data_IF_568871720320
#
_entry.id   IF_568871720320
#
_cell.length_a   1.000
_cell.length_b   1.000
_cell.length_c   1.000
_cell.angle_alpha   90.00
_cell.angle_beta   90.00
_cell.angle_gamma   90.00
#
_symmetry.space_group_name_H-M   'P 1'
#
loop_
_entity.id
_entity.type
_entity.pdbx_description
1 polymer ?
#
# COMPACT_ATOMS: atom_id res chain seq x y z
N UNK A 1 0.45 10.66 -6.79
CA UNK A 1 0.73 10.53 -5.85
C UNK A 1 0.58 12.08 -5.19
N UNK A 2 1.17 13.24 -6.05
CA UNK A 2 1.02 14.74 -5.30
C UNK A 2 -0.46 15.05 -4.66
N UNK A 3 -1.72 14.18 -4.97
CA UNK A 3 -2.77 14.82 -4.84
C UNK A 3 -3.46 13.91 -3.38
N UNK A 4 -2.44 13.24 -3.01
CA UNK A 4 -2.37 12.70 -1.65
C UNK A 4 -2.21 13.51 -0.71
N UNK A 5 -0.53 13.57 -0.98
CA UNK A 5 0.28 14.25 0.22
C UNK A 5 -0.32 15.88 0.11
N UNK A 6 -0.78 16.44 -0.67
CA UNK A 6 -1.46 17.56 -0.56
C UNK A 6 -2.76 17.63 0.64
N UNK A 7 -3.56 16.51 -0.15
CA UNK A 7 -4.39 16.42 1.22
C UNK A 7 -4.85 15.91 2.54
N UNK A 8 -3.65 14.92 2.76
CA UNK A 8 -2.98 14.37 3.64
C UNK A 8 -2.28 15.40 4.80
N UNK A 9 -1.57 16.31 4.06
CA UNK A 9 -0.77 17.12 4.86
C UNK A 9 0.10 16.97 5.02
N UNK A 10 1.36 17.75 5.81
CA UNK A 10 3.10 17.43 5.87
C UNK A 10 3.00 16.65 6.58
N UNK A 11 2.09 16.07 7.70
CA UNK A 11 3.01 15.23 8.82
C UNK A 11 2.71 13.46 7.69
N UNK A 12 2.09 13.24 6.78
CA UNK A 12 2.30 11.91 5.86
C UNK A 12 3.87 12.20 4.95
N UNK A 13 4.43 13.18 4.48
CA UNK A 13 5.69 13.44 4.49
C UNK A 13 6.56 13.01 5.04
N UNK A 14 6.43 13.77 6.50
CA UNK A 14 7.04 13.10 7.55
C UNK A 14 7.72 12.08 7.88
N UNK A 15 6.67 11.39 8.08
CA UNK A 15 6.21 9.65 8.40
C UNK A 15 7.09 9.09 7.15
N UNK A 16 6.32 9.46 5.60
CA UNK A 16 7.87 8.55 4.55
C UNK A 16 8.60 8.68 4.62
N UNK A 17 9.09 9.81 5.49
CA UNK A 17 10.91 9.70 5.48
C UNK A 17 11.35 8.96 6.72
N UNK A 18 10.37 8.10 7.36
CA UNK A 18 10.84 7.52 8.35
C UNK A 18 11.16 6.57 7.96
N UNK A 19 9.98 5.85 6.65
CA UNK A 19 9.91 4.77 6.10
C UNK A 19 11.13 4.48 5.21
N UNK A 20 11.84 4.78 4.60
CA UNK A 20 13.08 4.75 3.53
C UNK A 20 12.26 4.35 2.50
N UNK A 21 13.32 4.11 1.38
CA UNK A 21 12.67 3.26 -0.38
C UNK A 21 12.07 2.63 -0.21
N UNK A 22 10.96 2.52 -0.82
CA UNK A 22 10.18 1.36 -1.29
C UNK A 22 10.10 0.75 -2.91
N UNK A 23 10.74 -0.49 -2.42
CA UNK A 23 11.04 -1.33 -4.10
C UNK A 23 9.96 -1.24 -4.55
N UNK A 24 10.18 -1.60 -6.02
CA UNK A 24 8.88 -1.68 -7.32
C UNK A 24 8.58 -3.26 -6.84
N UNK A 25 6.91 -3.34 -6.69
CA UNK A 25 6.42 -4.26 -6.54
C UNK A 25 5.81 -4.48 -5.02
N UNK A 26 6.86 -3.71 -3.83
CA UNK A 26 6.30 -3.63 -2.56
C UNK A 26 5.49 -2.63 -2.22
N UNK A 27 5.07 -3.00 -1.06
CA UNK A 27 4.19 -1.63 -0.13
C UNK A 27 4.80 -1.82 1.34
N UNK A 28 4.38 -0.28 1.48
CA UNK A 28 4.24 -0.28 3.07
C UNK A 28 3.36 1.10 3.27
N UNK A 29 2.53 1.38 4.70
CA UNK A 29 1.62 1.66 5.11
C UNK A 29 2.10 2.85 5.97
N UNK A 30 1.71 3.89 5.96
CA UNK A 30 0.92 5.28 6.85
C UNK A 30 -0.20 5.60 7.45
N UNK A 31 0.01 6.44 8.44
CA UNK A 31 -1.78 7.06 9.17
C UNK A 31 -1.94 7.79 7.80
N UNK A 32 -3.69 7.98 7.72
CA UNK A 32 -4.11 8.87 6.82
C UNK A 32 -4.17 10.65 6.77
N UNK A 33 -3.92 10.88 8.08
CA UNK A 33 -3.64 12.12 8.72
C UNK A 33 -5.04 13.22 8.37
N UNK A 34 -5.18 13.76 7.69
CA UNK A 34 -6.28 14.92 7.40
C UNK A 34 -7.16 14.26 6.24
N UNK A 35 -6.94 13.27 5.49
CA UNK A 35 -7.73 12.02 4.85
C UNK A 35 -8.90 11.73 5.50
N UNK A 36 -9.96 11.52 5.36
CA UNK A 36 -11.30 10.42 5.93
C UNK A 36 -10.41 9.32 5.69
N UNK A 37 -9.42 8.54 4.83
CA UNK A 37 -8.89 7.34 5.06
C UNK A 37 -8.47 7.44 6.97
N UNK A 38 -8.19 6.24 6.93
CA UNK A 38 -7.22 6.01 8.45
C UNK A 38 -5.74 5.98 8.25
N UNK A 39 -5.18 4.82 6.83
CA UNK A 39 -4.42 4.41 6.10
C UNK A 39 -4.17 5.61 4.77
N UNK A 40 -2.55 5.20 4.88
CA UNK A 40 -2.22 5.13 2.99
C UNK A 40 -1.09 4.03 3.09
N UNK A 41 -1.87 3.15 2.01
CA UNK A 41 -1.22 2.07 1.33
C UNK A 41 -0.11 2.80 0.10
N UNK A 42 1.70 2.38 0.44
CA UNK A 42 2.08 2.98 -0.75
C UNK A 42 3.45 1.92 -1.18
N UNK A 43 2.87 2.20 -2.77
CA UNK A 43 3.38 0.96 -3.35
C UNK A 43 3.99 1.63 -4.78
N UNK A 44 5.28 0.73 -5.26
CA UNK A 44 6.01 1.64 -6.29
C UNK A 44 5.37 0.07 -7.12
N UNK A 45 5.00 1.08 -8.50
CA UNK A 45 4.54 -0.34 -9.34
C UNK A 45 5.65 0.12 -10.78
N UNK A 46 5.69 -0.96 -11.32
CA UNK A 46 6.27 -1.14 -12.64
C UNK A 46 6.48 0.35 -13.55
N UNK A 47 7.82 0.52 -14.47
CA UNK A 47 7.85 1.34 -15.42
C UNK A 47 8.15 0.91 -16.33
N UNK A 48 6.84 1.04 -17.34
CA UNK A 48 6.58 0.51 -18.90
C UNK A 48 6.52 1.79 -19.93
N UNK A 49 7.85 1.01 -21.12
CA UNK A 49 7.63 2.04 -22.06
C UNK A 49 7.17 1.09 -23.23
N UNK A 50 6.32 1.43 -23.42
CA UNK A 50 5.25 0.26 -24.60
C UNK A 50 4.39 -0.49 -23.98
N UNK A 51 5.19 -2.06 -24.52
CA UNK A 51 4.66 -2.97 -24.22
C UNK A 51 5.27 -3.80 -22.29
N UNK A 52 4.37 -3.87 -22.20
CA UNK A 52 5.29 -4.58 -20.48
C UNK A 52 5.61 -6.03 -20.64
N UNK A 53 6.97 -6.09 -19.94
CA UNK A 53 7.24 -7.51 -20.21
C UNK A 53 6.53 -8.43 -18.85
N UNK A 54 6.79 -9.76 -18.77
CA UNK A 54 6.36 -10.71 -18.35
C UNK A 54 6.58 -10.27 -16.70
N UNK A 55 8.15 -10.15 -16.02
CA UNK A 55 8.56 -9.09 -15.14
C UNK A 55 7.59 -8.20 -14.43
N UNK A 56 7.35 -7.01 -15.35
CA UNK A 56 6.53 -5.95 -15.14
C UNK A 56 5.01 -6.37 -14.85
N UNK A 57 4.55 -6.90 -15.43
CA UNK A 57 3.31 -8.11 -14.93
C UNK A 57 2.96 -8.24 -13.55
N UNK A 58 4.55 -9.02 -13.30
CA UNK A 58 4.44 -9.94 -11.80
C UNK A 58 4.84 -8.69 -11.06
N UNK A 59 5.54 -7.69 -11.19
CA UNK A 59 5.90 -6.32 -10.25
C UNK A 59 4.34 -5.31 -10.15
N UNK A 60 3.52 -5.17 -11.23
CA UNK A 60 1.99 -4.73 -11.13
C UNK A 60 1.30 -5.78 -10.11
N UNK A 61 0.99 -6.93 -10.83
CA UNK A 61 0.84 -7.97 -9.49
C UNK A 61 0.80 -8.19 -8.18
N UNK A 62 2.54 -8.14 -7.45
CA UNK A 62 3.05 -8.05 -6.21
C UNK A 62 2.20 -6.52 -5.81
N UNK A 63 2.35 -5.35 -6.60
CA UNK A 63 1.96 -3.93 -5.80
C UNK A 63 0.52 -4.18 -5.29
N UNK A 64 -0.74 -4.76 -6.26
CA UNK A 64 -1.75 -5.04 -5.30
C UNK A 64 -2.15 -6.37 -4.35
N UNK A 65 -1.10 -6.76 -4.12
CA UNK A 65 -1.64 -8.44 -3.89
C UNK A 65 -0.51 -7.71 -2.28
N UNK A 66 0.28 -7.42 -2.16
CA UNK A 66 1.10 -6.62 -1.14
C UNK A 66 0.43 -5.30 -0.14
N UNK A 67 -0.12 -5.00 -1.20
CA UNK A 67 -1.06 -3.58 -0.37
C UNK A 67 -2.19 -4.72 0.37
N UNK A 68 -2.94 -5.68 -0.51
CA UNK A 68 -3.89 -6.35 0.23
C UNK A 68 -3.66 -7.13 1.37
N UNK A 69 -2.13 -7.74 1.59
CA UNK A 69 -1.62 -8.44 2.75
C UNK A 69 -1.59 -7.40 3.61
N UNK A 70 -1.11 -6.02 3.76
CA UNK A 70 -0.67 -5.09 4.86
C UNK A 70 -2.16 -4.78 5.36
N UNK A 71 -3.46 -4.37 4.47
CA UNK A 71 -4.76 -4.23 4.57
C UNK A 71 -5.15 -5.64 5.65
N UNK A 72 -4.41 -6.85 5.38
CA UNK A 72 -4.90 -8.10 6.50
C UNK A 72 -4.21 -8.05 7.89
N UNK A 73 -2.71 -7.47 7.55
CA UNK A 73 -1.91 -7.51 8.52
C UNK A 73 -2.52 -6.36 9.64
N UNK A 74 -3.34 -5.08 8.82
CA UNK A 74 -3.42 -4.00 10.02
C UNK A 74 -4.88 -4.22 10.03
N UNK A 75 -5.65 -5.69 10.06
CA UNK A 75 -7.03 -5.56 9.98
C UNK A 75 -8.24 -4.58 9.51
N UNK A 76 -7.69 -4.14 8.10
CA UNK A 76 -8.49 -3.66 7.54
C UNK A 76 -9.02 -4.04 6.63
N UNK A 77 -10.55 -3.55 6.24
CA UNK A 77 -11.65 -3.98 5.58
C UNK A 77 -12.02 -3.45 4.64
N UNK A 78 -11.73 -2.36 3.95
CA UNK A 78 -11.61 -1.84 2.70
C UNK A 78 -10.72 -1.05 2.69
N UNK A 79 -10.44 -1.31 0.66
CA UNK A 79 -9.31 -0.12 0.32
C UNK A 79 -9.78 0.22 -1.33
N UNK A 80 -9.41 0.79 -1.73
CA UNK A 80 -9.78 1.94 -3.05
C UNK A 80 -7.85 2.01 -3.67
N UNK A 81 -8.20 1.44 -4.91
CA UNK A 81 -6.92 1.58 -5.54
C UNK A 81 -6.97 2.25 -6.61
N UNK A 82 -5.92 2.86 -7.08
CA UNK A 82 -5.95 4.07 -8.01
C UNK A 82 -5.26 3.06 -9.18
N UNK A 83 -5.05 3.46 -9.90
CA UNK A 83 -4.77 2.63 -11.62
C UNK A 83 -2.92 3.00 -11.72
N UNK A 84 -2.88 1.92 -10.76
CA UNK A 84 -1.28 1.83 -10.79
C UNK A 84 -0.31 1.44 -12.19
N UNK A 85 0.74 2.49 -12.23
CA UNK A 85 1.25 2.18 -13.11
C UNK A 85 0.88 2.75 -14.61
N UNK A 86 -0.48 3.52 -14.83
CA UNK A 86 -1.23 3.52 -15.77
C UNK A 86 -1.09 4.97 -16.15
N UNK A 87 -0.41 6.04 -15.37
CA UNK A 87 0.03 7.06 -15.20
C UNK A 87 1.33 7.59 -16.37
N UNK A 88 2.14 8.43 -15.22
CA UNK A 88 3.68 8.32 -15.81
C UNK A 88 4.05 7.80 -16.06
N UNK A 89 4.24 6.37 -15.65
CA UNK A 89 4.91 5.10 -15.49
C UNK A 89 4.32 3.92 -16.77
N UNK A 90 3.94 4.83 -17.40
CA UNK A 90 3.41 4.62 -19.00
C UNK A 90 3.01 2.85 -19.54
N UNK A 91 1.55 2.43 -18.27
CA UNK A 91 1.83 0.71 -18.33
C UNK A 91 0.39 0.73 -19.07
N UNK A 92 0.02 0.30 -19.93
CA UNK A 92 -1.08 0.20 -20.76
C UNK A 92 -2.47 -0.14 -20.10
N UNK A 93 -3.52 0.79 -20.01
CA UNK A 93 -4.70 0.41 -19.07
C UNK A 93 -5.20 -0.79 -19.77
N UNK A 94 -5.53 -1.25 -20.35
CA UNK A 94 -6.11 -2.91 -20.67
C UNK A 94 -4.95 -3.93 -20.60
N UNK A 95 -3.85 -3.98 -20.43
CA UNK A 95 -2.96 -4.95 -20.30
C UNK A 95 -2.77 -4.67 -18.37
N UNK A 96 -2.83 -3.45 -17.55
CA UNK A 96 -3.28 -3.24 -16.62
C UNK A 96 -4.11 -4.20 -16.14
N UNK A 97 -5.41 -3.27 -16.76
CA UNK A 97 -6.91 -4.16 -16.31
C UNK A 97 -6.91 -5.48 -16.01
N UNK A 98 -6.19 -6.50 -17.02
CA UNK A 98 -6.41 -8.08 -17.10
C UNK A 98 -5.11 -8.17 -15.57
N UNK A 99 -4.49 -7.94 -15.19
CA UNK A 99 -3.25 -7.97 -14.42
C UNK A 99 -4.21 -7.59 -12.84
N UNK A 100 -4.67 -6.76 -12.76
CA UNK A 100 -5.01 -6.35 -11.66
C UNK A 100 -6.63 -6.98 -11.38
N UNK A 101 -7.34 -7.83 -12.31
CA UNK A 101 -8.42 -8.20 -11.77
C UNK A 101 -8.42 -9.28 -11.91
N UNK A 102 -7.59 -9.94 -12.33
CA UNK A 102 -7.01 -11.65 -12.26
C UNK A 102 -6.56 -11.49 -10.70
N UNK A 103 -5.53 -10.76 -10.44
CA UNK A 103 -4.46 -10.81 -8.90
C UNK A 103 -5.78 -10.54 -7.68
N UNK A 104 -6.84 -9.44 -8.27
CA UNK A 104 -8.04 -9.17 -7.07
C UNK A 104 -8.79 -10.76 -6.51
N UNK A 105 -9.59 -11.03 -8.18
CA UNK A 105 -10.18 -12.11 -7.77
C UNK A 105 -9.41 -13.47 -7.08
N UNK A 106 -8.53 -13.88 -7.69
CA UNK A 106 -7.59 -14.76 -7.20
C UNK A 106 -7.17 -14.48 -5.57
N UNK A 107 -7.24 -13.34 -5.16
CA UNK A 107 -6.61 -12.57 -3.66
C UNK A 107 -8.20 -12.73 -2.77
N UNK A 108 -8.99 -12.12 -3.46
CA UNK A 108 -10.38 -12.47 -2.98
C UNK A 108 -11.35 -13.84 -2.72
N UNK A 109 -10.72 -14.81 -3.48
CA UNK A 109 -11.54 -16.39 -3.56
C UNK A 109 -10.15 -16.92 -2.66
N UNK A 110 -9.06 -16.64 -1.86
CA UNK A 110 -8.53 -17.23 -0.88
C UNK A 110 -8.64 -16.49 0.25
N UNK A 111 -9.37 -15.34 0.17
CA UNK A 111 -9.66 -14.64 1.34
C UNK A 111 -11.30 -14.27 1.79
N UNK A 112 -12.07 -15.03 1.22
CA UNK A 112 -13.51 -14.56 1.33
C UNK A 112 -13.90 -14.29 2.72
N UNK A 113 -13.89 -15.35 3.71
CA UNK A 113 -14.08 -14.99 4.94
C UNK A 113 -14.07 -13.37 5.85
N UNK A 114 -12.57 -12.80 5.32
CA UNK A 114 -11.80 -11.83 6.23
C UNK A 114 -12.44 -10.79 4.93
N UNK A 115 -13.14 -10.79 4.33
CA UNK A 115 -13.37 -9.60 3.29
C UNK A 115 -14.95 -9.25 3.23
N UNK A 116 -15.91 -10.22 3.86
CA UNK A 116 -17.20 -10.63 3.97
C UNK A 116 -17.92 -8.83 4.40
N UNK A 117 -18.08 -8.09 4.04
CA UNK A 117 -18.55 -6.89 4.52
C UNK A 117 -19.89 -7.69 4.56
N UNK A 118 -20.23 -7.31 5.73
CA UNK A 118 -21.85 -7.05 6.03
C UNK A 118 -22.23 -5.58 5.80
N UNK A 119 -24.19 -5.66 5.19
CA UNK A 119 -24.58 -4.50 4.86
C UNK A 119 -23.31 -3.12 5.37
N UNK A 120 -23.39 -1.64 5.17
CA UNK A 120 -22.76 -0.59 6.00
C UNK A 120 -23.84 -0.40 6.73
N UNK A 121 -24.39 -0.87 7.50
CA UNK A 121 -25.50 -0.24 8.34
C UNK A 121 -25.01 0.48 9.92
N UNK A 122 -24.87 1.87 9.51
CA UNK A 122 -25.72 2.57 11.03
C UNK A 122 -24.65 2.77 12.08
N UNK A 123 -23.67 2.80 11.99
CA UNK A 123 -22.70 3.32 13.17
C UNK A 123 -23.54 5.17 13.50
N UNK A 124 -24.31 4.56 15.09
CA UNK A 124 -24.93 5.83 15.59
C UNK A 124 -23.65 7.23 15.47
N UNK A 125 -24.34 8.51 14.79
CA UNK A 125 -23.18 9.80 15.55
C UNK A 125 -23.22 9.68 16.87
N UNK A 126 -21.86 9.63 16.92
CA UNK A 126 -20.83 9.92 18.20
C UNK A 126 -19.67 9.33 18.36
N UNK A 127 -19.00 11.06 18.46
CA UNK A 127 -18.07 11.38 19.10
C UNK A 127 -16.59 11.12 18.35
N UNK A 128 -15.80 12.20 17.42
CA UNK A 128 -14.16 12.28 17.00
C UNK A 128 -13.51 11.32 18.09
N UNK A 129 -13.07 10.08 17.23
CA UNK A 129 -11.98 9.40 18.08
C UNK A 129 -10.56 10.13 18.42
N UNK A 130 -10.25 10.26 19.58
CA UNK A 130 -9.08 10.93 19.93
C UNK A 130 -8.27 10.59 18.79
N UNK A 131 -7.50 11.56 18.37
CA UNK A 131 -5.87 11.47 17.18
C UNK A 131 -5.14 10.43 17.52
N UNK A 132 -4.86 9.39 17.90
CA UNK A 132 -3.45 8.99 18.41
C UNK A 132 -2.50 9.82 18.39
N UNK A 133 -2.35 10.43 19.23
CA UNK A 133 -1.19 10.28 19.75
C UNK A 133 -0.16 10.02 19.23
N UNK A 134 1.12 10.86 18.57
CA UNK A 134 2.25 10.34 17.99
C UNK A 134 3.19 9.64 19.47
N UNK A 135 2.89 8.11 19.38
CA UNK A 135 3.72 7.34 20.19
C UNK A 135 4.32 6.42 19.96
N UNK A 136 5.87 6.36 20.38
CA UNK A 136 6.94 5.69 19.69
C UNK A 136 6.27 4.71 19.01
N UNK A 137 6.71 4.07 17.70
CA UNK A 137 6.23 2.77 17.30
C UNK A 137 6.86 1.95 18.09
N UNK A 138 6.41 0.49 17.48
CA UNK A 138 6.79 -0.30 18.44
C UNK A 138 8.12 -0.60 18.36
N UNK A 139 9.22 -0.77 19.07
CA UNK A 139 10.62 -1.37 19.32
C UNK A 139 10.10 -3.15 18.38
N UNK A 140 11.36 -2.62 17.24
CA UNK A 140 11.77 -4.22 17.10
C UNK A 140 12.94 -4.71 18.05
N UNK A 141 12.66 -5.71 18.61
CA UNK A 141 13.89 -6.26 19.01
C UNK A 141 14.86 -6.32 18.30
N UNK A 142 15.92 -5.78 18.62
CA UNK A 142 17.53 -5.35 18.36
C UNK A 142 17.99 -6.60 17.70
N UNK A 143 17.89 -7.45 16.75
CA UNK A 143 19.07 -8.82 16.61
C UNK A 143 20.39 -8.40 16.53
N UNK A 144 21.28 -9.17 17.17
CA UNK A 144 22.75 -8.69 17.03
C UNK A 144 23.29 -8.82 15.43
N UNK A 145 23.33 -7.57 15.10
CA UNK A 145 24.44 -7.08 13.98
C UNK A 145 25.58 -8.24 13.92
N UNK A 146 25.70 -9.47 12.90
CA UNK A 146 26.56 -9.93 12.34
C UNK A 146 27.11 -9.25 11.44
N UNK A 147 29.03 -9.25 11.87
CA UNK A 147 29.78 -8.23 11.14
C UNK A 147 29.64 -8.82 9.44
N UNK A 148 28.90 -7.87 8.72
CA UNK A 148 28.97 -7.92 6.96
C UNK A 148 30.83 -8.05 6.54
N UNK A 149 31.01 -8.97 5.82
CA UNK A 149 32.83 -8.62 5.48
C UNK A 149 32.77 -7.89 4.34
N UNK A 150 34.10 -7.62 4.47
CA UNK A 150 34.51 -5.86 3.74
C UNK A 150 34.54 -6.87 2.12
N UNK A 151 34.28 -6.80 1.23
CA UNK A 151 34.56 -6.63 -0.74
C UNK A 151 33.71 -5.46 -1.35
N UNK A 152 33.08 -4.72 -1.66
CA UNK A 152 32.82 -3.75 -2.66
C UNK A 152 33.17 -2.30 -2.31
N UNK A 153 34.03 -2.24 -3.39
CA UNK A 153 34.81 -0.45 -3.45
C UNK A 153 33.49 0.43 -5.11
#
# INVERSE_FOLDING_TARGET
>A
DGCIHRAAGPLLTDECRTLQSCETGKAKITCGYRLPAKYVIHTVGPIAHGEPSASQAAELRSCYLNSLDLLLEHRLRSVAFPCISTGVFGYPNEAAAEVVLAALREWLEQHKDKTRLGPPDLAPSSKRAPKPAAGPGPGHPLLPLSPLPPEAV
#
